data_IF_441423086570
#
_entry.id   IF_441423086570
#
_cell.length_a   1.000
_cell.length_b   1.000
_cell.length_c   1.000
_cell.angle_alpha   90.00
_cell.angle_beta   90.00
_cell.angle_gamma   90.00
#
_symmetry.space_group_name_H-M   'P 1'
#
loop_
_entity.id
_entity.type
_entity.pdbx_description
1 polymer ?
#
# COMPACT_ATOMS: atom_id res chain seq x y z
N UNK A 1 -3.95 22.71 8.39
CA UNK A 1 -3.97 21.78 7.25
C UNK A 1 -3.32 20.86 7.00
N UNK A 2 -3.74 20.01 7.25
CA UNK A 2 -2.85 18.39 7.16
C UNK A 2 -2.83 18.36 5.39
N UNK A 3 -1.92 18.62 5.04
CA UNK A 3 -1.75 18.70 3.69
C UNK A 3 -1.50 16.66 3.78
N UNK A 4 -2.66 15.88 2.76
CA UNK A 4 -2.35 14.38 3.11
C UNK A 4 -0.98 14.05 1.89
N UNK A 5 -0.14 14.30 2.51
CA UNK A 5 1.36 13.87 1.64
C UNK A 5 2.08 12.68 2.46
N UNK A 6 0.92 11.68 2.02
CA UNK A 6 1.36 10.14 1.55
C UNK A 6 2.96 10.72 0.92
N UNK A 7 3.95 9.31 1.99
CA UNK A 7 5.63 9.92 2.14
C UNK A 7 5.59 9.07 -0.03
N UNK A 8 6.41 9.54 0.17
CA UNK A 8 6.89 8.73 -1.40
C UNK A 8 7.32 6.89 -1.39
N UNK A 9 7.58 6.54 -0.49
CA UNK A 9 7.39 5.51 -0.03
C UNK A 9 6.20 4.58 0.09
N UNK A 10 5.14 5.36 0.84
CA UNK A 10 3.44 5.03 0.65
C UNK A 10 2.87 5.15 -0.68
N UNK A 11 3.20 5.53 -1.10
CA UNK A 11 2.57 5.93 -2.83
C UNK A 11 3.14 4.81 -3.59
N UNK A 12 4.64 4.45 -3.50
CA UNK A 12 5.21 3.20 -3.87
C UNK A 12 4.63 2.01 -3.61
N UNK A 13 4.56 1.89 -2.31
CA UNK A 13 3.69 0.60 -2.05
C UNK A 13 2.34 0.41 -2.63
N UNK A 14 1.57 1.73 -2.27
CA UNK A 14 0.36 1.49 -3.06
C UNK A 14 -0.31 1.27 -4.67
N UNK A 15 1.07 1.98 -5.44
CA UNK A 15 1.27 1.59 -6.72
C UNK A 15 1.65 0.03 -7.13
N UNK A 16 2.82 -0.84 -5.61
CA UNK A 16 3.02 -2.01 -5.80
C UNK A 16 1.65 -3.05 -5.82
N UNK A 17 0.92 -2.81 -4.77
CA UNK A 17 -0.82 -3.17 -4.52
C UNK A 17 -1.16 -3.12 -5.88
N UNK A 18 -1.19 -1.64 -6.57
CA UNK A 18 -2.30 -1.49 -7.68
C UNK A 18 -1.83 -2.76 -8.71
N UNK A 19 -0.26 -2.46 -9.15
CA UNK A 19 0.29 -3.15 -10.23
C UNK A 19 -0.39 -5.03 -9.78
N UNK A 20 0.17 -5.60 -8.74
CA UNK A 20 0.06 -6.89 -8.51
C UNK A 20 -1.87 -7.20 -7.60
N UNK A 21 -2.39 -6.30 -7.77
CA UNK A 21 -3.88 -6.49 -7.17
C UNK A 21 -3.59 -6.60 -5.42
N UNK A 22 -3.04 -7.73 -5.07
CA UNK A 22 -3.13 -8.09 -3.79
C UNK A 22 -1.77 -8.84 -3.66
N UNK A 23 -0.60 -7.95 -2.67
CA UNK A 23 0.02 -8.48 -1.98
C UNK A 23 0.57 -9.16 -0.69
N UNK A 24 1.37 -10.11 -0.58
CA UNK A 24 1.34 -10.85 0.78
C UNK A 24 2.41 -10.12 1.98
N UNK A 25 2.75 -10.11 2.64
CA UNK A 25 3.53 -9.57 3.70
C UNK A 25 5.07 -9.94 3.00
N UNK A 26 5.04 -10.63 2.72
CA UNK A 26 6.55 -11.54 2.43
C UNK A 26 6.79 -11.01 0.77
N UNK A 27 5.59 -10.67 0.01
CA UNK A 27 6.25 -9.53 -1.21
C UNK A 27 6.77 -7.84 -0.73
N UNK A 28 5.83 -8.12 0.27
CA UNK A 28 6.13 -6.18 -0.04
C UNK A 28 7.87 -6.24 1.40
N UNK A 29 7.82 -7.20 2.31
CA UNK A 29 9.64 -7.57 2.41
C UNK A 29 10.39 -7.65 1.50
N UNK A 30 10.39 -8.57 0.53
CA UNK A 30 10.55 -8.53 -1.08
C UNK A 30 11.42 -7.25 -1.57
N UNK A 31 9.86 -6.18 -1.71
CA UNK A 31 10.10 -4.97 -2.52
C UNK A 31 11.02 -4.25 -2.09
N UNK A 32 10.81 -4.48 -0.57
CA UNK A 32 11.72 -2.94 0.21
C UNK A 32 12.76 -3.59 0.24
N UNK A 33 13.95 -4.45 -0.05
CA UNK A 33 15.11 -5.64 0.01
C UNK A 33 15.66 -5.30 1.52
N UNK A 34 14.85 -5.31 2.54
CA UNK A 34 15.34 -4.94 3.87
C UNK A 34 14.86 -5.98 5.23
N UNK A 35 15.43 -6.56 5.33
CA UNK A 35 14.88 -7.05 6.79
C UNK A 35 14.41 -6.18 7.67
N UNK A 36 14.46 -4.69 7.88
CA UNK A 36 13.79 -4.28 8.22
C UNK A 36 12.40 -4.36 8.53
N UNK A 37 11.72 -4.46 9.15
CA UNK A 37 10.70 -4.92 9.22
C UNK A 37 9.74 -3.43 9.71
N UNK A 38 10.47 -3.08 10.96
CA UNK A 38 9.86 -1.69 11.87
C UNK A 38 9.72 -0.66 10.87
N UNK A 39 10.95 -0.12 9.32
CA UNK A 39 10.28 0.68 8.85
C UNK A 39 9.06 0.70 7.57
N UNK A 40 8.65 -1.04 7.43
CA UNK A 40 7.66 -1.58 6.73
C UNK A 40 6.71 -1.37 7.27
N UNK A 41 6.75 -1.60 8.88
CA UNK A 41 5.44 -1.89 9.46
C UNK A 41 4.71 -0.36 9.36
N UNK A 42 5.43 0.78 9.42
CA UNK A 42 5.30 2.21 10.41
C UNK A 42 4.52 2.48 8.64
N UNK A 43 4.73 2.18 7.86
CA UNK A 43 4.07 2.64 6.07
C UNK A 43 2.69 2.45 6.13
N UNK A 44 3.20 0.67 6.55
CA UNK A 44 1.89 -0.10 6.23
C UNK A 44 0.71 0.74 7.10
N UNK A 45 1.30 0.66 8.61
CA UNK A 45 0.01 1.03 9.47
C UNK A 45 -0.38 2.60 9.07
N UNK A 46 0.26 3.55 8.19
CA UNK A 46 -0.54 4.92 7.80
C UNK A 46 -1.44 4.55 6.77
N UNK A 47 -0.54 4.09 5.90
CA UNK A 47 -1.91 3.69 4.66
C UNK A 47 -2.90 3.00 4.67
N UNK A 48 -3.06 2.12 6.04
CA UNK A 48 -3.95 0.69 6.29
C UNK A 48 -4.67 2.03 7.18
N UNK A 49 -4.73 2.93 8.20
CA UNK A 49 -4.84 3.55 9.15
C UNK A 49 -5.63 5.05 8.43
N UNK A 50 -4.99 5.62 7.11
CA UNK A 50 -5.04 6.60 6.30
C UNK A 50 -6.66 5.61 5.18
N UNK A 51 -6.52 4.57 5.41
CA UNK A 51 -7.49 3.71 4.70
C UNK A 51 -7.55 3.08 3.05
N UNK A 52 -6.29 3.63 3.17
CA UNK A 52 -5.93 3.48 1.64
C UNK A 52 -5.59 1.69 1.25
N UNK A 53 -5.88 1.41 1.99
CA UNK A 53 -5.59 -0.51 1.83
C UNK A 53 -6.30 -0.93 2.96
N UNK A 54 -7.15 -2.38 2.41
CA UNK A 54 -7.50 -3.09 3.35
C UNK A 54 -6.40 -4.65 3.18
N UNK A 55 -7.07 -5.11 5.05
CA UNK A 55 -6.00 -6.22 5.04
C UNK A 55 -6.81 -7.69 4.84
N UNK A 56 -6.76 -8.14 4.32
CA UNK A 56 -6.96 -9.67 3.58
C UNK A 56 -6.34 -10.49 4.12
N UNK A 57 -7.13 -11.98 4.49
CA UNK A 57 -6.46 -12.86 4.71
C UNK A 57 -6.72 -14.06 3.50
N UNK A 58 -6.87 -14.34 2.15
CA UNK A 58 -6.41 -15.12 1.63
C UNK A 58 -5.80 -16.61 2.31
N UNK A 59 -6.52 -18.23 2.41
CA UNK A 59 -6.53 -18.88 2.80
C UNK A 59 -5.12 -18.64 4.29
N UNK A 60 -5.53 -17.61 5.32
CA UNK A 60 -4.97 -17.32 6.42
C UNK A 60 -4.01 -16.65 6.38
N UNK A 61 -3.19 -16.82 5.36
CA UNK A 61 -2.43 -15.23 4.91
C UNK A 61 -2.21 -14.02 5.01
N UNK A 62 -1.51 -13.32 6.08
CA UNK A 62 -1.73 -11.68 5.96
C UNK A 62 -1.23 -10.92 4.08
N UNK A 63 -2.44 -10.53 3.47
CA UNK A 63 -2.50 -9.88 2.29
C UNK A 63 -3.17 -8.48 2.51
N UNK A 64 -2.49 -7.65 1.79
CA UNK A 64 -3.06 -6.63 1.20
C UNK A 64 -4.02 -5.87 0.17
N UNK A 65 -5.09 -5.45 -0.04
CA UNK A 65 -5.76 -5.18 -1.40
C UNK A 65 -5.64 -3.59 -1.07
N UNK A 66 -5.74 -2.70 -2.51
CA UNK A 66 -6.32 -1.53 -1.87
C UNK A 66 -7.79 -1.02 -1.90
N UNK A 67 -8.24 -0.29 -1.54
CA UNK A 67 -9.40 0.09 -1.03
C UNK A 67 -9.44 1.40 -2.58
N UNK A 68 -10.49 1.38 -2.76
CA UNK A 68 -11.33 2.73 -3.59
C UNK A 68 -10.68 4.14 -3.27
N UNK A 69 -10.50 4.33 -2.06
CA UNK A 69 -9.69 5.41 -1.79
C UNK A 69 -7.65 5.45 -2.21
N UNK A 70 -7.40 4.49 -2.13
CA UNK A 70 -6.38 4.10 -2.14
C UNK A 70 -6.09 4.62 -3.78
N UNK A 71 -6.87 3.50 -4.88
CA UNK A 71 -6.91 4.07 -5.96
C UNK A 71 -7.24 5.16 -6.60
N UNK A 72 -8.03 5.84 -5.79
CA UNK A 72 -8.54 7.20 -6.32
C UNK A 72 -7.06 8.12 -5.93
N UNK A 73 -6.39 7.79 -5.19
CA UNK A 73 -5.25 8.65 -4.53
C UNK A 73 -3.74 8.54 -5.81
N UNK A 74 -3.83 7.05 -6.32
CA UNK A 74 -2.98 6.78 -7.16
C UNK A 74 -3.33 6.88 -8.81
N UNK A 75 -4.87 7.58 -9.08
CA UNK A 75 -5.42 7.87 -9.97
C UNK A 75 -5.46 9.28 -10.37
N UNK A 76 -4.68 10.01 -9.52
CA UNK A 76 -4.37 11.36 -9.54
C UNK A 76 -3.58 11.70 -10.80
N UNK A 77 -3.44 10.70 -11.86
CA UNK A 77 -2.66 11.41 -12.67
C UNK A 77 -2.82 10.25 -14.03
N UNK A 78 -4.07 10.44 -14.42
CA UNK A 78 -4.64 10.65 -15.77
C UNK A 78 -4.54 10.01 -16.76
N UNK A 79 -5.60 9.09 -16.66
CA UNK A 79 -5.85 8.22 -18.00
C UNK A 79 -7.43 7.83 -17.56
N UNK A 80 -8.08 9.63 -18.43
CA UNK A 80 -9.28 9.63 -19.08
C UNK A 80 -8.82 8.90 -20.38
N UNK A 81 -9.26 7.91 -20.33
CA UNK A 81 -9.10 6.49 -21.52
C UNK A 81 -10.87 6.35 -21.85
#
# INVERSE_FOLDING_TARGET
>A
MVMDTLAERDRKILKFILDKNIVGQSDLASFFGVSDSEGITNHMRTIIDGGYVSIIRPLGQTSFALTQKGMRILNVKGETV
#
